data_IF_768423519175
#
_entry.id   IF_768423519175
#
_cell.length_a   1.000
_cell.length_b   1.000
_cell.length_c   1.000
_cell.angle_alpha   90.00
_cell.angle_beta   90.00
_cell.angle_gamma   90.00
#
_symmetry.space_group_name_H-M   'P 1'
#
loop_
_entity.id
_entity.type
_entity.pdbx_description
1 polymer ?
#
# COMPACT_ATOMS: atom_id res chain seq x y z
N UNK A 1 -12.96 -5.72 -14.52
CA UNK A 1 -12.11 -7.04 -14.03
C UNK A 1 -11.56 -6.51 -12.97
N UNK A 2 -12.04 -7.71 -12.03
CA UNK A 2 -11.54 -7.16 -10.12
C UNK A 2 -9.57 -7.63 -10.33
N UNK A 3 -9.47 -6.34 -9.31
CA UNK A 3 -7.96 -6.25 -8.35
C UNK A 3 -7.72 -8.01 -8.33
N UNK A 4 -7.69 -9.02 -7.57
CA UNK A 4 -7.86 -9.95 -7.43
C UNK A 4 -7.55 -11.43 -8.57
N UNK A 5 -7.93 -10.89 -9.91
CA UNK A 5 -8.02 -11.26 -10.57
C UNK A 5 -6.69 -11.29 -11.82
N UNK A 6 -6.29 -10.30 -11.37
CA UNK A 6 -4.84 -10.33 -12.56
C UNK A 6 -3.75 -10.11 -11.08
N UNK A 7 -3.53 -10.73 -10.28
CA UNK A 7 -2.77 -10.93 -9.04
C UNK A 7 -2.22 -12.48 -8.87
N UNK A 8 -1.16 -12.88 -9.26
CA UNK A 8 0.13 -13.99 -8.56
C UNK A 8 -0.26 -13.65 -6.91
N UNK A 9 -1.04 -14.73 -6.09
CA UNK A 9 -1.07 -14.26 -5.04
C UNK A 9 0.28 -15.10 -4.36
N UNK A 10 0.83 -16.34 -4.48
CA UNK A 10 1.95 -17.37 -4.33
C UNK A 10 3.43 -16.05 -4.60
N UNK A 11 3.36 -15.16 -5.34
CA UNK A 11 4.57 -14.31 -5.99
C UNK A 11 4.16 -13.06 -6.24
N UNK A 12 2.96 -12.65 -5.12
CA UNK A 12 2.90 -10.98 -5.13
C UNK A 12 4.09 -10.09 -4.79
N UNK A 13 4.48 -9.74 -5.84
CA UNK A 13 5.49 -8.36 -5.23
C UNK A 13 5.03 -6.55 -5.11
N UNK A 14 5.24 -5.70 -4.71
CA UNK A 14 4.73 -4.75 -4.49
C UNK A 14 4.51 -3.89 -5.82
N UNK A 15 5.82 -3.99 -6.65
CA UNK A 15 5.51 -3.16 -8.11
C UNK A 15 4.40 -4.64 -9.49
N UNK A 16 4.22 -5.88 -8.92
CA UNK A 16 3.49 -6.11 -9.32
C UNK A 16 1.92 -6.34 -9.07
N UNK A 17 1.65 -6.34 -7.29
CA UNK A 17 0.34 -5.50 -7.08
C UNK A 17 0.16 -3.95 -8.03
N UNK A 18 1.49 -2.88 -7.61
CA UNK A 18 1.44 -1.69 -8.60
C UNK A 18 0.63 -1.82 -10.20
N UNK A 19 1.17 -2.27 -10.60
CA UNK A 19 1.23 -2.44 -11.71
C UNK A 19 -0.06 -3.09 -12.17
N UNK A 20 -0.34 -3.94 -11.13
CA UNK A 20 -2.30 -4.46 -11.54
C UNK A 20 -3.38 -3.04 -10.83
N UNK A 21 -2.73 -1.84 -10.50
CA UNK A 21 -3.59 -1.17 -10.07
C UNK A 21 -4.59 -0.51 -11.46
N UNK A 22 -5.61 0.73 -11.30
CA UNK A 22 -6.31 1.96 -11.96
C UNK A 22 -5.29 2.86 -12.26
N UNK A 23 -5.35 3.41 -12.58
CA UNK A 23 -4.97 4.53 -12.62
C UNK A 23 -5.54 5.64 -11.88
N UNK A 24 -6.71 5.70 -11.15
CA UNK A 24 -7.32 6.06 -10.19
C UNK A 24 -6.92 6.15 -9.04
N UNK A 25 -6.38 5.19 -8.71
CA UNK A 25 -5.89 3.92 -7.32
C UNK A 25 -4.11 4.59 -7.29
N UNK A 26 -3.91 4.35 -8.29
CA UNK A 26 -2.23 4.73 -8.46
C UNK A 26 -2.22 6.51 -8.23
N UNK A 27 -3.04 7.22 -8.70
CA UNK A 27 -2.96 8.61 -8.77
C UNK A 27 -3.45 9.09 -7.33
N UNK A 28 -4.37 8.09 -6.24
CA UNK A 28 -4.62 8.37 -5.77
C UNK A 28 -3.38 7.97 -4.29
N UNK A 29 -3.33 7.15 -4.59
CA UNK A 29 -1.40 6.88 -3.95
C UNK A 29 0.04 8.16 -4.04
N UNK A 30 -0.22 7.84 -5.09
CA UNK A 30 1.16 9.22 -5.52
C UNK A 30 0.59 10.50 -4.74
N UNK A 31 -0.47 10.74 -4.79
CA UNK A 31 -1.01 12.27 -3.90
C UNK A 31 -0.70 11.71 -2.30
N UNK A 32 -1.22 11.20 -1.92
CA UNK A 32 -1.30 10.38 -0.53
C UNK A 32 0.59 10.75 -0.16
N UNK A 33 1.21 10.08 -1.01
CA UNK A 33 2.75 10.42 -0.71
C UNK A 33 3.04 11.85 -0.45
N UNK A 34 2.25 12.84 -0.86
CA UNK A 34 2.53 14.40 -0.47
C UNK A 34 1.74 14.71 0.76
N UNK A 35 0.85 14.05 1.44
CA UNK A 35 0.37 14.53 2.43
C UNK A 35 0.98 14.09 3.87
N UNK A 36 0.92 14.77 4.62
CA UNK A 36 1.68 14.83 5.88
C UNK A 36 1.66 13.76 7.11
N UNK A 37 0.75 12.73 6.77
CA UNK A 37 0.69 11.70 7.57
C UNK A 37 1.58 10.49 7.47
N UNK A 38 1.83 9.60 8.36
CA UNK A 38 3.01 8.50 8.66
C UNK A 38 3.34 8.39 7.64
N UNK A 39 2.96 7.98 6.13
CA UNK A 39 2.92 7.04 4.90
C UNK A 39 4.36 7.62 4.61
N UNK A 40 4.88 8.57 4.60
CA UNK A 40 6.16 9.72 4.13
C UNK A 40 6.26 9.05 2.61
N UNK A 41 7.44 9.23 2.30
CA UNK A 41 7.96 8.98 0.51
C UNK A 41 7.97 10.55 -0.03
N UNK A 42 7.96 11.37 -0.21
CA UNK A 42 8.17 12.73 -0.62
C UNK A 42 9.52 12.84 -1.38
N UNK A 43 10.25 12.31 -0.52
CA UNK A 43 12.10 12.52 -0.84
C UNK A 43 12.22 11.53 -1.95
N UNK A 44 11.81 10.03 -2.21
CA UNK A 44 12.31 9.45 -2.58
C UNK A 44 11.14 9.48 -3.85
N UNK A 45 9.81 9.82 -4.31
CA UNK A 45 9.20 10.17 -5.09
C UNK A 45 9.95 11.33 -5.91
N UNK A 46 10.59 12.28 -5.31
CA UNK A 46 10.94 13.46 -5.67
C UNK A 46 12.41 12.96 -6.54
N UNK A 47 13.38 11.81 -5.88
CA UNK A 47 14.55 11.73 -6.46
C UNK A 47 13.74 10.67 -7.53
N UNK A 48 13.04 9.69 -7.72
CA UNK A 48 12.95 9.20 -8.69
C UNK A 48 12.29 10.20 -10.38
N UNK A 49 11.40 11.12 -9.52
CA UNK A 49 11.05 12.30 -11.15
C UNK A 49 12.84 12.89 -11.17
N UNK A 50 13.11 13.13 -10.46
CA UNK A 50 14.45 13.99 -11.04
C UNK A 50 14.98 12.99 -11.49
N UNK A 51 15.43 11.60 -11.26
CA UNK A 51 16.48 10.64 -12.14
C UNK A 51 15.53 10.32 -13.58
N UNK A 52 14.20 9.61 -13.40
CA UNK A 52 13.64 10.12 -14.80
C UNK A 52 13.58 10.97 -15.84
N UNK A 53 13.58 12.20 -15.09
CA UNK A 53 13.34 13.36 -16.38
C UNK A 53 14.72 14.29 -16.09
N UNK A 54 16.09 13.45 -15.78
CA UNK A 54 17.15 14.19 -15.40
C UNK A 54 17.31 16.13 -14.95
N UNK A 55 16.44 15.93 -13.82
CA UNK A 55 16.19 17.20 -13.26
C UNK A 55 17.45 17.31 -12.47
N UNK A 56 17.33 18.47 -11.63
CA UNK A 56 18.20 19.40 -10.72
C UNK A 56 16.83 18.64 -9.26
N UNK A 57 17.53 17.66 -8.65
CA UNK A 57 17.05 17.31 -7.03
C UNK A 57 15.57 18.71 -6.40
N UNK A 58 16.80 19.87 -6.37
CA UNK A 58 16.06 20.94 -5.75
C UNK A 58 14.70 21.56 -6.87
N UNK A 59 15.20 21.20 -8.51
CA UNK A 59 13.77 21.96 -9.17
C UNK A 59 12.51 21.30 -9.19
N UNK A 60 12.79 19.65 -8.35
CA UNK A 60 11.12 18.83 -8.25
C UNK A 60 10.68 19.66 -7.40
N UNK A 61 11.64 19.71 -6.54
CA UNK A 61 10.69 20.35 -4.80
C UNK A 61 9.73 21.88 -5.11
N UNK A 62 10.30 22.26 -6.34
CA UNK A 62 9.61 23.80 -6.59
C UNK A 62 8.09 23.39 -7.49
N UNK A 63 8.01 21.56 -8.16
CA UNK A 63 6.84 21.82 -9.06
C UNK A 63 5.46 21.61 -7.93
N UNK A 64 4.30 22.40 -8.71
CA UNK A 64 3.23 21.87 -8.29
C UNK A 64 2.34 20.82 -8.22
N UNK A 65 2.47 19.68 -7.18
CA UNK A 65 1.72 18.28 -6.58
C UNK A 65 1.46 17.88 -8.07
N UNK A 66 0.10 18.36 -8.68
CA UNK A 66 -0.47 17.63 -10.03
C UNK A 66 0.92 17.84 -11.09
N UNK A 67 2.21 18.48 -11.43
CA UNK A 67 3.02 18.33 -12.30
C UNK A 67 3.95 17.07 -11.65
N UNK A 68 3.87 16.55 -9.98
CA UNK A 68 4.87 15.73 -9.55
C UNK A 68 4.13 14.07 -9.60
N UNK A 69 3.02 14.44 -9.22
CA UNK A 69 1.67 13.07 -9.93
C UNK A 69 1.74 12.45 -11.71
N UNK A 70 1.50 13.49 -12.07
CA UNK A 70 1.94 13.59 -13.59
C UNK A 70 2.95 13.10 -13.84
N UNK A 71 4.28 13.36 -13.59
CA UNK A 71 5.59 12.94 -13.90
C UNK A 71 5.38 11.29 -13.25
N UNK A 72 4.60 11.04 -12.04
CA UNK A 72 5.32 9.84 -11.44
C UNK A 72 4.30 8.85 -12.45
N UNK A 73 3.22 8.84 -12.50
CA UNK A 73 2.28 8.46 -13.62
C UNK A 73 3.10 7.84 -15.14
N UNK A 74 3.66 8.99 -15.62
CA UNK A 74 4.06 8.46 -16.80
C UNK A 74 5.59 8.53 -17.49
N UNK A 75 6.27 9.15 -16.39
CA UNK A 75 7.59 8.92 -16.65
C UNK A 75 8.48 8.06 -15.94
N UNK A 76 7.72 8.08 -14.46
CA UNK A 76 8.98 6.69 -13.76
C UNK A 76 8.45 5.86 -13.42
N UNK A 77 9.49 4.48 -14.30
CA UNK A 77 9.30 3.31 -14.06
C UNK A 77 9.51 2.87 -12.34
N UNK A 78 8.29 1.85 -11.76
CA UNK A 78 8.08 1.97 -10.47
C UNK A 78 8.47 0.49 -9.82
N UNK A 79 9.60 -0.09 -9.28
CA UNK A 79 10.28 -0.65 -8.52
C UNK A 79 9.67 -1.04 -7.37
N UNK A 80 9.80 -2.30 -6.72
CA UNK A 80 9.45 -2.86 -5.34
C UNK A 80 9.67 -1.95 -4.38
N UNK A 81 10.72 -1.45 -4.12
CA UNK A 81 10.97 -0.24 -3.51
C UNK A 81 9.83 1.20 -3.34
N UNK A 82 9.48 1.38 -4.60
CA UNK A 82 8.49 3.04 -4.87
C UNK A 82 7.28 2.64 -4.52
N UNK A 83 7.25 1.22 -5.39
CA UNK A 83 5.93 0.61 -5.06
C UNK A 83 5.17 0.18 -3.67
N UNK A 84 6.56 -0.37 -2.83
CA UNK A 84 5.83 0.06 -1.17
C UNK A 84 5.84 0.90 -0.52
N UNK A 85 6.92 2.12 -0.76
CA UNK A 85 6.21 3.33 -0.58
C UNK A 85 5.35 4.23 -0.68
N UNK A 86 4.44 4.06 -2.21
CA UNK A 86 3.49 4.68 -2.89
C UNK A 86 2.04 3.61 -2.32
N UNK A 87 2.27 2.71 -1.86
CA UNK A 87 0.92 1.78 -1.54
C UNK A 87 0.88 2.05 0.46
N UNK A 88 2.37 2.43 1.03
CA UNK A 88 2.03 2.59 2.40
C UNK A 88 1.75 3.94 2.99
N UNK A 89 2.01 5.24 1.58
CA UNK A 89 1.28 6.09 1.43
C UNK A 89 -0.17 6.03 1.51
N UNK A 90 -0.63 5.36 0.81
CA UNK A 90 -2.39 5.22 0.62
C UNK A 90 -2.53 4.96 1.71
N UNK A 91 -2.24 3.62 2.06
CA UNK A 91 -2.83 3.07 3.28
C UNK A 91 -2.62 3.71 4.30
N UNK A 92 -1.68 4.88 4.81
CA UNK A 92 -1.48 4.94 6.26
C UNK A 92 -1.56 6.75 6.00
N UNK A 93 -2.09 7.24 5.29
CA UNK A 93 -2.55 8.26 5.28
C UNK A 93 -3.74 9.00 4.70
N UNK A 94 -4.04 7.84 3.93
CA UNK A 94 -6.20 8.24 3.51
C UNK A 94 -6.76 6.86 3.76
N UNK A 95 -5.97 5.66 4.31
CA UNK A 95 -7.18 4.72 5.13
C UNK A 95 -6.47 4.39 6.28
N UNK A 96 -5.83 4.81 7.10
CA UNK A 96 -5.37 4.61 8.37
C UNK A 96 -6.48 3.80 9.30
N UNK A 97 -7.53 4.58 9.07
CA UNK A 97 -8.67 3.99 10.00
C UNK A 97 -9.19 2.23 9.54
N UNK A 98 -8.72 1.90 8.19
CA UNK A 98 -8.76 0.81 7.72
C UNK A 98 -7.63 -0.15 8.52
N UNK A 99 -6.43 0.52 8.37
CA UNK A 99 -5.40 -0.51 8.97
C UNK A 99 -5.44 -0.68 10.77
N UNK A 100 -6.09 0.68 11.43
CA UNK A 100 -6.54 0.45 12.85
C UNK A 100 -7.46 -0.82 12.88
N UNK A 101 -8.28 -0.52 12.22
CA UNK A 101 -9.39 -1.47 12.50
C UNK A 101 -8.65 -3.28 12.65
N UNK A 102 -8.04 -3.04 11.27
CA UNK A 102 -7.42 -4.44 11.39
C UNK A 102 -6.32 -5.00 12.25
N UNK A 103 -5.97 -4.20 12.47
CA UNK A 103 -4.41 -4.32 13.40
C UNK A 103 -5.46 -4.83 15.30
N UNK A 104 -6.39 -3.79 15.43
CA UNK A 104 -6.58 -3.34 16.55
C UNK A 104 -7.61 -5.08 16.66
N UNK A 105 -8.26 -5.78 15.41
CA UNK A 105 -9.20 -6.99 15.53
C UNK A 105 -8.38 -8.10 15.84
N UNK A 106 -6.66 -7.92 15.33
CA UNK A 106 -5.81 -8.93 15.63
C UNK A 106 -5.01 -8.38 17.20
N UNK A 107 -5.41 -7.58 18.18
CA UNK A 107 -4.93 -7.36 18.89
C UNK A 107 -3.18 -6.72 18.82
N UNK A 108 -2.76 -6.46 18.01
CA UNK A 108 -1.23 -5.47 17.58
C UNK A 108 -1.35 -4.61 18.17
N UNK A 109 -0.48 -4.19 18.69
CA UNK A 109 -0.29 -2.80 19.47
C UNK A 109 -0.05 -1.80 18.34
N UNK A 110 -1.08 -1.04 17.70
CA UNK A 110 -0.45 0.18 17.05
C UNK A 110 -0.72 1.52 17.04
N UNK A 111 -0.06 2.58 16.29
CA UNK A 111 -0.25 3.71 16.45
C UNK A 111 -0.23 4.42 14.83
N UNK A 112 -1.70 5.02 14.52
CA UNK A 112 -2.50 5.67 13.82
C UNK A 112 -1.74 4.58 12.23
N UNK A 113 -2.00 2.92 12.42
CA UNK A 113 -1.88 2.15 11.70
C UNK A 113 -0.34 1.70 11.39
N UNK A 114 0.70 2.27 12.32
CA UNK A 114 2.00 1.83 12.38
C UNK A 114 2.18 0.61 13.40
N UNK A 115 2.47 -0.16 13.42
CA UNK A 115 3.05 -1.49 14.46
C UNK A 115 4.12 -0.95 15.94
N UNK A 116 3.85 -0.94 16.58
CA UNK A 116 4.75 -0.85 17.88
C UNK A 116 5.97 -1.37 17.56
N UNK A 117 7.42 -0.39 17.43
CA UNK A 117 8.40 -1.02 16.89
C UNK A 117 8.92 -2.20 18.30
N UNK A 118 8.50 -2.07 19.32
CA UNK A 118 8.79 -3.02 20.16
C UNK A 118 7.96 -3.95 20.33
N UNK A 119 6.94 -4.18 19.80
CA UNK A 119 6.19 -5.61 19.71
C UNK A 119 6.70 -6.87 18.70
N UNK A 120 7.26 -7.45 19.05
CA UNK A 120 7.16 -8.92 18.37
C UNK A 120 6.13 -9.68 17.68
N UNK A 121 6.12 -8.72 16.18
CA UNK A 121 5.16 -9.39 15.51
C UNK A 121 5.15 -10.90 14.58
N UNK A 122 4.45 -11.59 14.98
CA UNK A 122 4.55 -13.13 14.63
C UNK A 122 3.50 -13.14 13.16
N UNK A 123 3.42 -13.90 12.13
CA UNK A 123 2.13 -14.47 11.50
C UNK A 123 0.80 -14.80 12.59
N UNK A 124 -0.02 -13.93 12.17
CA UNK A 124 -0.93 -14.53 12.78
C UNK A 124 -1.72 -15.90 12.57
N UNK A 125 -2.49 -15.92 13.62
CA UNK A 125 -2.85 -17.33 13.56
C UNK A 125 -4.32 -17.10 12.08
N UNK A 126 -4.44 -18.05 11.11
CA UNK A 126 -5.42 -18.33 10.22
C UNK A 126 -6.68 -17.42 10.72
N UNK A 127 -7.69 -17.98 11.47
CA UNK A 127 -8.85 -17.92 12.25
C UNK A 127 -8.75 -16.53 12.58
N UNK A 128 -7.91 -16.03 13.11
CA UNK A 128 -7.69 -14.05 13.72
C UNK A 128 -8.25 -13.31 12.20
N UNK A 129 -6.83 -13.45 11.12
CA UNK A 129 -7.13 -13.42 9.84
C UNK A 129 -8.40 -13.10 9.76
N UNK A 130 -8.91 -14.43 9.20
CA UNK A 130 -10.28 -14.43 8.84
C UNK A 130 -11.44 -13.19 9.47
N UNK A 131 -11.55 -13.38 10.63
CA UNK A 131 -12.13 -12.69 11.37
C UNK A 131 -11.94 -11.24 11.11
N UNK A 132 -10.15 -10.51 11.11
CA UNK A 132 -10.14 -9.49 10.99
C UNK A 132 -10.17 -8.69 9.59
N UNK A 133 -10.35 -9.92 8.51
CA UNK A 133 -10.67 -9.50 6.95
C UNK A 133 -12.05 -9.52 6.87
N UNK A 134 -13.02 -10.18 7.40
CA UNK A 134 -14.50 -10.11 7.81
C UNK A 134 -14.92 -8.65 7.98
N UNK A 135 -14.33 -7.99 9.44
CA UNK A 135 -14.77 -6.65 9.78
C UNK A 135 -14.19 -6.02 8.95
N UNK A 136 -12.95 -5.61 8.14
CA UNK A 136 -12.73 -4.84 7.28
C UNK A 136 -13.87 -4.59 6.10
N UNK A 137 -13.98 -5.61 5.42
CA UNK A 137 -14.66 -5.93 4.70
C UNK A 137 -16.44 -5.45 4.89
N UNK A 138 -16.83 -6.02 5.91
CA UNK A 138 -18.27 -4.94 6.72
C UNK A 138 -18.26 -3.89 6.38
N UNK A 139 -16.86 -3.18 6.82
CA UNK A 139 -17.10 -1.59 7.30
C UNK A 139 -16.43 -0.99 6.34
N UNK A 140 -15.72 -1.51 4.89
CA UNK A 140 -14.84 -0.64 4.52
C UNK A 140 -15.47 -1.23 2.72
N UNK A 141 -15.94 -2.22 2.85
CA UNK A 141 -16.21 -2.72 1.28
C UNK A 141 -15.22 -3.52 0.46
N UNK A 142 -15.41 -4.59 -0.12
CA UNK A 142 -14.10 -4.90 -1.08
C UNK A 142 -13.09 -4.89 -1.94
N UNK A 143 -13.65 -3.73 -2.37
CA UNK A 143 -12.44 -3.20 -2.95
C UNK A 143 -11.05 -2.50 -2.54
N UNK A 144 -12.11 -1.84 -1.75
CA UNK A 144 -10.52 -1.62 -0.45
C UNK A 144 -9.70 -2.05 0.38
N UNK A 145 -10.68 -3.08 0.88
CA UNK A 145 -10.22 -4.61 1.73
C UNK A 145 -9.39 -5.11 1.30
N UNK A 146 -9.86 -5.83 -0.38
CA UNK A 146 -8.57 -6.84 -1.10
C UNK A 146 -7.52 -5.98 -1.38
N UNK A 147 -6.91 -4.63 -1.89
CA UNK A 147 -6.04 -3.75 -2.10
C UNK A 147 -5.53 -4.07 -1.00
N UNK A 148 -5.87 -3.69 0.20
CA UNK A 148 -5.07 -3.81 1.78
C UNK A 148 -4.54 -5.06 1.95
N UNK A 149 -5.37 -6.39 1.65
CA UNK A 149 -4.73 -7.53 2.40
C UNK A 149 -4.09 -7.83 1.37
N UNK A 150 -4.02 -7.65 0.02
CA UNK A 150 -2.78 -7.57 -1.36
C UNK A 150 -1.36 -6.96 -0.83
N UNK A 151 -1.68 -5.75 -0.39
CA UNK A 151 -0.52 -5.26 -0.37
C UNK A 151 0.28 -5.06 1.16
N UNK A 152 0.06 -6.30 2.14
CA UNK A 152 0.27 -6.62 3.33
C UNK A 152 0.78 -8.05 2.61
N UNK A 153 0.34 -9.12 1.75
CA UNK A 153 0.68 -9.97 1.66
C UNK A 153 2.25 -9.50 0.34
N UNK A 154 2.24 -8.57 -0.30
CA UNK A 154 3.30 -7.67 -1.25
C UNK A 154 4.33 -7.45 -0.45
N UNK A 155 4.03 -6.93 0.14
CA UNK A 155 5.44 -6.18 1.67
C UNK A 155 6.36 -7.23 1.97
N UNK A 156 5.02 -8.62 2.89
CA UNK A 156 5.77 -9.28 3.62
C UNK A 156 4.91 -10.23 3.53
N UNK A 157 5.40 -11.25 2.84
CA UNK A 157 4.73 -12.54 2.66
C UNK A 157 4.71 -13.73 3.97
N UNK A 158 6.34 -13.17 4.46
CA UNK A 158 6.15 -14.10 5.98
C UNK A 158 5.44 -14.13 6.99
N UNK A 159 4.81 -12.74 7.08
CA UNK A 159 3.99 -12.44 7.82
C UNK A 159 2.68 -12.29 7.31
N UNK A 160 2.10 -12.14 6.88
CA UNK A 160 1.35 -11.68 6.06
C UNK A 160 0.19 -13.27 5.09
N UNK A 161 1.49 -14.05 4.79
CA UNK A 161 0.81 -14.95 3.50
C UNK A 161 -0.34 -15.41 3.68
N UNK A 162 -0.20 -15.83 4.87
CA UNK A 162 -1.71 -16.69 5.15
C UNK A 162 -3.19 -15.72 4.58
N UNK A 163 -3.34 -14.35 4.75
CA UNK A 163 -4.07 -13.94 4.09
C UNK A 163 -3.87 -14.23 1.91
N UNK A 164 -3.79 -14.82 1.50
CA UNK A 164 -3.65 -15.34 0.48
C UNK A 164 -4.52 -15.86 0.07
N UNK A 165 -5.03 -17.28 1.46
CA UNK A 165 -5.98 -17.75 1.27
C UNK A 165 -7.41 -17.61 1.15
N UNK A 166 -7.33 -16.21 2.01
CA UNK A 166 -8.79 -15.34 1.82
C UNK A 166 -9.02 -14.79 0.80
N UNK A 167 -7.96 -13.70 0.33
CA UNK A 167 -8.03 -13.36 -0.69
C UNK A 167 -8.43 -14.48 -2.23
N UNK A 168 -8.10 -15.56 -2.12
CA UNK A 168 -8.62 -16.71 -3.30
C UNK A 168 -9.80 -17.40 -2.97
N UNK A 169 -10.37 -16.85 -2.17
CA UNK A 169 -11.65 -17.63 -1.78
C UNK A 169 -12.72 -15.99 -2.84
N UNK A 170 -12.12 -15.51 -2.90
CA UNK A 170 -12.73 -13.98 -3.89
C UNK A 170 -12.48 -13.54 -4.84
N UNK A 171 -11.83 -14.26 -5.69
CA UNK A 171 -11.42 -14.40 -6.66
C UNK A 171 -12.60 -15.15 -8.41
#
# INVERSE_FOLDING_TARGET
MSLLARLDLEELTPAALWSALDDATREAALRSVYGDGPGGGKVEADVAIAKALRFRPNAVKQLPLERRVGYLMKNVHVDDSLATTFLLALHLNDRSEMLQTFLDDLEIPQQDGLIDESYDLQPPEPQALARASSTIYEKFGSERSDLYLAALIAMDAVTWGALGQILAARK
#
